data_IF_282084181895
#
_entry.id   IF_282084181895
#
_cell.length_a   1.000
_cell.length_b   1.000
_cell.length_c   1.000
_cell.angle_alpha   90.00
_cell.angle_beta   90.00
_cell.angle_gamma   90.00
#
_symmetry.space_group_name_H-M   'P 1'
#
loop_
_entity.id
_entity.type
_entity.pdbx_description
1 polymer ?
#
# COMPACT_ATOMS: atom_id res chain seq x y z
N UNK A 1 11.29 -6.99 -10.73
CA UNK A 1 11.79 -6.46 -9.11
C UNK A 1 10.53 -6.59 -8.63
N UNK A 2 11.28 -6.66 -7.38
CA UNK A 2 9.95 -6.79 -6.20
C UNK A 2 10.41 -5.72 -5.03
N UNK A 3 9.52 -4.88 -4.40
CA UNK A 3 9.27 -4.10 -3.32
C UNK A 3 7.88 -4.19 -2.68
N UNK A 4 8.73 -4.50 -1.11
CA UNK A 4 7.16 -4.60 -0.24
C UNK A 4 7.19 -3.43 0.83
N UNK A 5 6.37 -3.20 1.26
CA UNK A 5 6.41 -1.77 2.71
C UNK A 5 4.81 -2.81 3.52
N UNK A 6 5.57 -2.70 4.80
CA UNK A 6 4.51 -2.63 5.91
C UNK A 6 4.15 -1.64 6.69
N UNK A 7 3.10 -1.52 6.91
CA UNK A 7 2.64 -0.45 7.75
C UNK A 7 1.92 -1.10 9.17
N UNK A 8 2.51 -0.74 10.29
CA UNK A 8 1.61 -1.58 11.19
C UNK A 8 1.04 0.08 12.21
N UNK A 9 -0.43 -0.34 11.44
CA UNK A 9 -1.49 0.58 11.97
C UNK A 9 -1.84 0.08 13.80
N UNK A 10 -2.76 0.69 14.15
CA UNK A 10 -3.59 0.58 15.84
C UNK A 10 -4.83 -0.64 15.10
N UNK A 11 -5.06 -0.80 13.89
CA UNK A 11 -6.24 -1.97 14.08
C UNK A 11 -5.54 -3.23 13.12
N UNK A 12 -4.82 -2.97 12.42
CA UNK A 12 -4.28 -4.20 11.57
C UNK A 12 -2.58 -3.91 11.46
N UNK A 13 -2.09 -4.84 10.86
CA UNK A 13 -0.92 -4.41 9.98
C UNK A 13 -1.34 -4.51 8.50
N UNK A 14 -0.36 -3.62 7.73
CA UNK A 14 -1.17 -3.54 6.55
C UNK A 14 0.10 -3.91 5.55
N UNK A 15 0.23 -4.32 4.54
CA UNK A 15 1.07 -4.93 3.77
C UNK A 15 0.77 -4.53 2.12
N UNK A 16 1.90 -3.68 1.46
CA UNK A 16 1.81 -3.69 -0.16
C UNK A 16 3.04 -4.23 -0.71
N UNK A 17 2.98 -4.92 -1.74
CA UNK A 17 3.17 -5.80 -2.43
C UNK A 17 3.61 -5.67 -4.17
N UNK A 18 4.67 -5.21 -4.36
CA UNK A 18 4.77 -4.70 -5.85
C UNK A 18 5.90 -5.50 -6.69
N UNK A 19 5.39 -6.31 -7.65
CA UNK A 19 6.22 -7.15 -8.49
C UNK A 19 5.90 -6.57 -9.90
N UNK A 20 7.38 -6.08 -10.32
CA UNK A 20 7.58 -6.21 -11.70
C UNK A 20 7.42 -7.00 -12.64
N UNK A 21 6.96 -7.65 -13.82
CA UNK A 21 6.76 -8.50 -14.54
C UNK A 21 7.69 -7.90 -16.16
N UNK A 22 8.89 -8.97 -16.44
CA UNK A 22 9.11 -8.69 -18.34
C UNK A 22 7.92 -8.42 -18.90
N UNK A 23 7.74 -7.56 -20.11
CA UNK A 23 6.57 -8.24 -20.76
C UNK A 23 7.12 -9.25 -21.09
N UNK A 24 5.80 -10.00 -21.87
CA UNK A 24 5.80 -11.73 -22.67
C UNK A 24 6.51 -11.68 -24.20
N UNK A 25 6.98 -10.92 -24.38
CA UNK A 25 8.16 -11.07 -25.67
C UNK A 25 8.68 -11.30 -26.17
N UNK A 26 9.52 -11.97 -26.92
CA UNK A 26 10.86 -12.38 -27.64
C UNK A 26 11.78 -11.49 -27.73
N UNK A 27 11.11 -10.42 -27.78
CA UNK A 27 11.90 -9.28 -28.32
C UNK A 27 12.86 -8.40 -27.47
N UNK A 28 14.33 -8.34 -27.64
CA UNK A 28 15.74 -7.86 -26.65
C UNK A 28 14.72 -6.06 -26.34
N UNK A 29 14.15 -5.89 -25.47
CA UNK A 29 13.79 -4.69 -24.92
C UNK A 29 14.67 -4.12 -24.63
N UNK A 30 14.88 -2.66 -24.57
CA UNK A 30 16.15 -1.86 -24.09
C UNK A 30 15.22 -1.59 -22.26
N UNK A 31 16.46 -2.05 -21.58
CA UNK A 31 16.09 -1.91 -20.54
C UNK A 31 15.34 -0.80 -19.60
N UNK A 32 13.75 -0.75 -18.94
CA UNK A 32 13.34 0.21 -18.78
C UNK A 32 13.60 0.67 -17.89
N UNK A 33 13.04 2.05 -17.79
CA UNK A 33 13.37 3.15 -16.54
C UNK A 33 13.30 2.19 -15.57
N UNK A 34 14.07 2.57 -14.42
CA UNK A 34 14.12 2.33 -12.99
C UNK A 34 12.64 2.87 -12.90
N UNK A 35 11.18 2.19 -11.70
CA UNK A 35 10.26 2.93 -11.65
C UNK A 35 10.20 3.21 -10.26
N UNK A 36 9.68 4.65 -10.44
CA UNK A 36 9.62 5.31 -8.90
C UNK A 36 8.32 5.27 -8.13
N UNK A 37 8.99 4.03 -7.39
CA UNK A 37 7.75 3.45 -6.77
C UNK A 37 7.61 3.71 -5.20
N UNK A 38 8.31 5.29 -4.80
CA UNK A 38 8.34 6.03 -3.30
C UNK A 38 6.97 6.55 -3.35
N UNK A 39 6.48 7.19 -4.58
CA UNK A 39 4.93 8.36 -4.65
C UNK A 39 3.75 7.18 -4.29
N UNK A 40 4.02 6.04 -5.07
CA UNK A 40 2.97 4.58 -5.11
C UNK A 40 3.40 4.46 -3.60
N UNK A 41 4.36 4.37 -2.58
CA UNK A 41 4.45 3.69 -1.14
C UNK A 41 3.84 4.94 -0.26
N UNK A 42 3.82 6.34 -0.65
CA UNK A 42 3.67 7.55 0.00
C UNK A 42 1.80 7.30 0.36
N UNK A 43 1.07 7.42 -1.27
CA UNK A 43 -0.09 7.04 -1.45
C UNK A 43 -0.80 6.23 -0.90
N UNK A 44 -0.16 4.62 -0.27
CA UNK A 44 -0.26 3.81 0.20
C UNK A 44 -0.30 3.83 1.73
N UNK A 45 0.31 4.80 2.27
CA UNK A 45 0.50 5.13 3.65
C UNK A 45 -1.14 6.31 4.02
N UNK A 46 -1.10 7.17 3.06
CA UNK A 46 -2.43 8.13 3.35
C UNK A 46 -3.72 7.23 3.28
N UNK A 47 -3.93 6.43 2.36
CA UNK A 47 -5.03 5.36 2.32
C UNK A 47 -5.16 4.76 3.34
N UNK A 48 -4.05 3.88 4.26
CA UNK A 48 -4.12 3.09 5.59
C UNK A 48 -4.24 3.98 6.51
N UNK A 49 -3.68 5.03 6.35
CA UNK A 49 -4.33 6.53 7.45
C UNK A 49 -6.02 6.71 7.30
N UNK A 50 -6.39 6.65 6.51
CA UNK A 50 -7.81 7.15 6.06
C UNK A 50 -8.86 6.38 6.48
N UNK A 51 -8.24 4.47 6.23
CA UNK A 51 -8.98 3.56 6.63
C UNK A 51 -8.62 3.53 7.90
N UNK A 52 -7.82 3.31 8.70
CA UNK A 52 -7.33 3.29 10.09
C UNK A 52 -8.28 4.36 10.66
N UNK A 53 -8.12 5.71 10.49
CA UNK A 53 -9.14 6.90 11.24
C UNK A 53 -10.46 6.59 10.78
N UNK A 54 -11.52 6.26 9.71
CA UNK A 54 -12.64 5.74 9.80
C UNK A 54 -12.54 4.66 10.56
N UNK A 55 -12.30 3.67 10.70
CA UNK A 55 -12.39 2.24 12.16
C UNK A 55 -12.40 2.62 13.24
N UNK A 56 -11.36 3.59 13.68
CA UNK A 56 -11.65 4.41 15.06
C UNK A 56 -13.03 4.87 15.01
N UNK A 57 -13.22 6.12 14.31
CA UNK A 57 -14.78 6.88 14.20
C UNK A 57 -15.84 5.35 14.30
N UNK A 58 -15.65 4.43 13.44
CA UNK A 58 -17.10 3.15 13.70
C UNK A 58 -17.16 2.71 15.25
N UNK A 59 -15.69 2.64 15.86
CA UNK A 59 -15.18 1.97 17.31
C UNK A 59 -15.91 2.70 18.32
N UNK A 60 -15.59 4.41 18.24
CA UNK A 60 -15.80 5.34 19.32
C UNK A 60 -17.63 5.56 18.66
N UNK A 61 -17.89 5.57 17.62
CA UNK A 61 -19.56 5.15 17.63
C UNK A 61 -20.36 4.12 18.24
N UNK A 62 -20.25 3.12 18.25
CA UNK A 62 -20.24 1.47 18.83
C UNK A 62 -20.08 1.51 20.40
N UNK A 63 -19.20 2.27 21.36
CA UNK A 63 -19.01 2.53 22.27
C UNK A 63 -19.40 3.46 22.96
N UNK A 64 -19.98 4.74 22.14
CA UNK A 64 -20.86 5.61 22.95
C UNK A 64 -21.59 5.67 23.65
N UNK A 65 -22.32 4.60 23.92
CA UNK A 65 -23.64 4.10 24.43
C UNK A 65 -23.55 3.47 25.73
N UNK A 66 -22.26 3.18 25.99
CA UNK A 66 -22.46 2.49 27.68
C UNK A 66 -21.51 3.44 28.41
#
# INVERSE_FOLDING_TARGET
>A
MEQTWKITGTYADWHLAVKILPPDTDEPAAPPPTPNLDALAEHFRTVVEMAEAHRELDYLAAHRHR
#
